data_IF_426604660832
#
_entry.id   IF_426604660832
#
_cell.length_a   1.000
_cell.length_b   1.000
_cell.length_c   1.000
_cell.angle_alpha   90.00
_cell.angle_beta   90.00
_cell.angle_gamma   90.00
#
_symmetry.space_group_name_H-M   'P 1'
#
loop_
_entity.id
_entity.type
_entity.pdbx_description
1 polymer ?
#
# COMPACT_ATOMS: atom_id res chain seq x y z
N UNK A 1 9.79 24.62 10.35
CA UNK A 1 8.50 24.61 9.91
C UNK A 1 7.78 24.80 8.39
N UNK A 2 8.55 23.70 7.68
CA UNK A 2 8.12 23.58 6.21
C UNK A 2 6.93 23.31 5.95
N UNK A 3 5.72 23.59 5.40
CA UNK A 3 4.86 23.66 4.79
C UNK A 3 4.62 22.40 4.31
N UNK A 4 3.22 21.53 4.83
CA UNK A 4 3.01 20.25 3.87
C UNK A 4 3.38 20.57 2.55
N UNK A 5 3.47 19.27 1.67
CA UNK A 5 3.54 19.61 0.40
C UNK A 5 1.80 19.25 0.23
N UNK A 6 1.33 20.19 -0.55
CA UNK A 6 -0.18 20.16 -1.23
C UNK A 6 -0.53 18.74 -1.60
N UNK A 7 -1.29 17.98 -0.96
CA UNK A 7 -1.38 16.59 -1.34
C UNK A 7 -2.92 16.86 -1.75
N UNK A 8 -3.40 16.73 -2.48
CA UNK A 8 -4.40 16.59 -3.74
C UNK A 8 -5.14 15.55 -3.48
N UNK A 9 -5.95 15.32 -2.29
CA UNK A 9 -6.52 14.27 -1.90
C UNK A 9 -7.82 13.97 -2.99
N UNK A 10 -8.36 13.20 -4.20
CA UNK A 10 -9.61 12.13 -4.61
C UNK A 10 -9.32 11.07 -4.62
N UNK A 11 -10.98 10.45 -3.60
CA UNK A 11 -10.79 9.26 -3.56
C UNK A 11 -11.29 8.39 -4.66
N UNK A 12 -9.80 6.93 -4.73
CA UNK A 12 -9.41 6.40 -5.74
C UNK A 12 -8.65 6.68 -6.91
N UNK A 13 -7.77 7.96 -6.24
CA UNK A 13 -7.11 8.69 -7.34
C UNK A 13 -5.75 8.46 -7.68
N UNK A 14 -4.86 8.24 -8.47
CA UNK A 14 -3.27 8.68 -8.26
C UNK A 14 -3.13 9.39 -7.03
N UNK A 15 -2.50 9.41 -6.10
CA UNK A 15 -1.87 10.59 -4.87
C UNK A 15 -0.27 10.88 -5.57
N UNK A 16 -0.19 11.86 -5.91
CA UNK A 16 0.89 12.14 -6.11
C UNK A 16 1.99 13.56 -5.18
N UNK A 17 3.01 13.25 -4.65
CA UNK A 17 3.60 13.97 -3.55
C UNK A 17 5.04 14.46 -4.32
N UNK A 18 5.43 15.91 -4.31
CA UNK A 18 6.79 16.12 -4.27
C UNK A 18 7.71 16.65 -3.18
N UNK A 19 8.95 16.00 -3.14
CA UNK A 19 9.69 16.82 -1.75
C UNK A 19 10.90 17.52 -2.61
N UNK A 20 10.78 18.90 -1.82
CA UNK A 20 12.29 19.28 -2.22
C UNK A 20 13.36 18.94 -1.25
N UNK A 21 14.76 18.52 -1.53
CA UNK A 21 15.63 17.98 -0.63
C UNK A 21 16.27 19.57 0.06
N UNK A 22 15.89 19.99 1.37
CA UNK A 22 16.43 21.27 1.17
C UNK A 22 17.75 21.62 2.53
N UNK A 23 18.31 20.14 3.15
CA UNK A 23 19.43 19.22 3.33
C UNK A 23 19.58 17.79 2.69
N UNK A 24 21.19 17.84 2.46
CA UNK A 24 21.77 16.72 1.18
C UNK A 24 22.52 16.17 2.31
N UNK A 25 22.67 14.15 1.98
CA UNK A 25 23.69 13.26 2.95
C UNK A 25 22.51 12.19 3.00
N UNK A 26 21.34 12.30 2.95
CA UNK A 26 20.48 11.26 3.75
C UNK A 26 20.44 10.47 2.71
N UNK A 27 20.03 8.88 2.91
CA UNK A 27 19.67 8.04 1.78
C UNK A 27 17.91 8.35 1.57
N UNK A 28 17.28 8.20 0.06
CA UNK A 28 16.05 8.27 -0.28
C UNK A 28 14.77 7.87 0.55
N UNK A 29 15.46 6.06 0.61
CA UNK A 29 14.12 5.82 1.30
C UNK A 29 14.42 6.02 3.25
N UNK A 30 15.24 6.72 3.49
CA UNK A 30 15.66 7.69 5.08
C UNK A 30 14.38 8.67 5.17
N UNK A 31 15.03 9.64 4.00
CA UNK A 31 14.39 11.38 3.17
C UNK A 31 12.80 11.07 3.22
N UNK A 32 12.61 9.69 2.71
CA UNK A 32 10.83 9.50 2.70
C UNK A 32 10.15 8.97 3.86
N UNK A 33 11.21 8.65 4.53
CA UNK A 33 10.52 8.08 5.92
C UNK A 33 10.48 8.96 6.73
N UNK A 34 11.20 10.07 6.51
CA UNK A 34 11.10 11.20 7.43
C UNK A 34 9.54 12.27 6.74
N UNK A 35 8.74 11.62 5.77
CA UNK A 35 7.93 12.80 5.05
C UNK A 35 6.75 12.44 5.77
N UNK A 36 5.97 13.21 5.65
CA UNK A 36 4.73 12.59 6.54
C UNK A 36 3.53 12.25 5.33
N UNK A 37 3.78 11.14 4.59
CA UNK A 37 3.40 10.72 3.69
C UNK A 37 2.37 9.73 4.04
N UNK A 38 1.68 9.12 5.47
CA UNK A 38 0.95 7.88 6.20
C UNK A 38 1.57 6.72 5.42
N UNK A 39 2.50 6.36 5.12
CA UNK A 39 3.26 5.01 3.85
C UNK A 39 4.15 4.27 5.20
N UNK A 40 4.39 3.43 5.80
CA UNK A 40 5.57 2.38 6.22
C UNK A 40 5.96 2.51 5.45
N UNK A 41 7.32 2.35 6.01
CA UNK A 41 8.72 1.69 5.32
C UNK A 41 9.05 1.06 4.48
N UNK A 42 8.35 0.01 5.00
CA UNK A 42 8.53 -1.59 3.51
C UNK A 42 7.76 -1.06 2.28
N UNK A 43 6.50 -0.38 2.41
CA UNK A 43 5.58 0.77 1.04
C UNK A 43 6.44 1.64 0.48
N UNK A 44 7.11 2.56 1.39
CA UNK A 44 7.90 3.53 0.67
C UNK A 44 9.26 2.54 -0.21
N UNK A 45 9.58 1.40 0.18
CA UNK A 45 10.67 0.57 -0.34
C UNK A 45 10.14 0.08 -1.32
N UNK A 46 9.17 -0.54 -1.39
CA UNK A 46 8.34 -0.94 -2.51
C UNK A 46 8.03 0.03 -3.74
N UNK A 47 7.71 0.97 -3.31
CA UNK A 47 6.90 2.26 -4.41
C UNK A 47 8.59 2.51 -4.80
N UNK A 48 9.81 2.60 -4.23
CA UNK A 48 10.58 3.01 -5.18
C UNK A 48 11.01 1.92 -6.10
N UNK A 49 11.40 0.77 -5.52
CA UNK A 49 11.38 -0.45 -6.12
C UNK A 49 11.02 -0.93 -7.75
N UNK A 50 9.56 -0.53 -7.75
CA UNK A 50 8.66 0.12 -8.16
C UNK A 50 8.66 1.12 -9.44
N UNK A 51 9.37 1.81 -9.26
CA UNK A 51 9.81 2.87 -9.90
C UNK A 51 8.72 3.91 -9.93
N UNK A 52 8.31 3.82 -8.73
CA UNK A 52 7.13 4.99 -8.29
C UNK A 52 7.78 5.87 -7.47
N UNK A 53 8.68 6.14 -7.38
CA UNK A 53 10.07 7.37 -6.65
C UNK A 53 10.60 7.73 -7.90
N UNK A 54 11.16 9.12 -8.01
CA UNK A 54 11.35 9.45 -9.14
C UNK A 54 12.63 10.78 -8.75
N UNK A 55 14.04 10.54 -8.86
CA UNK A 55 14.92 11.47 -8.15
C UNK A 55 15.34 12.19 -9.81
N UNK A 56 15.09 13.66 -9.32
CA UNK A 56 14.98 14.68 -10.74
C UNK A 56 14.58 13.73 -12.05
N UNK A 57 13.21 13.59 -11.79
CA UNK A 57 12.63 12.65 -13.01
C UNK A 57 13.57 10.94 -13.28
N UNK A 58 14.24 10.84 -12.63
CA UNK A 58 14.77 9.56 -12.92
C UNK A 58 14.28 8.76 -11.88
N UNK A 59 14.53 6.93 -12.32
CA UNK A 59 14.13 6.10 -11.20
C UNK A 59 15.28 5.99 -10.12
N UNK A 60 15.39 5.93 -9.07
CA UNK A 60 16.28 6.15 -8.40
C UNK A 60 15.89 4.33 -7.60
N UNK A 61 17.74 4.37 -6.49
CA UNK A 61 17.34 2.87 -5.64
C UNK A 61 17.40 4.01 -3.89
N UNK A 62 16.89 2.69 -3.84
CA UNK A 62 16.47 3.12 -1.96
C UNK A 62 17.75 3.69 -1.17
N UNK A 63 18.45 3.10 -1.03
CA UNK A 63 20.11 3.78 -0.81
C UNK A 63 20.59 5.05 -1.56
N UNK A 64 20.12 5.66 -2.50
CA UNK A 64 20.88 6.23 -3.20
C UNK A 64 20.90 7.07 -2.21
N UNK A 65 21.44 8.00 -2.26
CA UNK A 65 22.11 9.29 -1.60
C UNK A 65 20.90 10.58 -2.55
N UNK A 66 20.68 11.30 -1.81
CA UNK A 66 19.75 12.97 -2.14
C UNK A 66 20.54 13.55 -1.41
N UNK A 67 20.88 14.81 -2.73
CA UNK A 67 21.43 16.10 -2.20
C UNK A 67 20.51 17.42 -2.29
N UNK A 68 20.81 18.61 -1.63
CA UNK A 68 20.47 19.27 -1.55
C UNK A 68 20.19 20.10 -2.25
N UNK A 69 18.75 20.71 -3.16
CA UNK A 69 18.01 20.98 -4.51
C UNK A 69 17.42 20.15 -5.14
N UNK A 70 18.05 18.71 -4.60
CA UNK A 70 17.31 17.32 -5.76
C UNK A 70 15.14 17.61 -5.58
N UNK A 71 14.75 16.99 -6.39
CA UNK A 71 13.50 17.17 -6.59
C UNK A 71 12.99 15.50 -6.05
N UNK A 72 12.05 14.81 -5.17
CA UNK A 72 11.82 13.77 -5.30
C UNK A 72 10.68 13.84 -5.37
N UNK A 73 9.99 12.98 -6.20
CA UNK A 73 8.64 12.59 -7.19
C UNK A 73 8.02 11.29 -6.40
N UNK A 74 6.83 11.23 -5.93
CA UNK A 74 6.74 9.97 -5.09
C UNK A 74 5.09 9.94 -5.68
N UNK A 75 4.90 8.89 -6.16
CA UNK A 75 3.30 8.76 -6.98
C UNK A 75 2.88 7.36 -6.29
N UNK A 76 1.81 7.56 -5.90
CA UNK A 76 0.80 6.23 -4.89
C UNK A 76 0.13 5.86 -5.60
N UNK A 77 0.22 4.33 -6.45
CA UNK A 77 -1.12 4.12 -7.29
C UNK A 77 -2.51 3.82 -6.65
N UNK A 78 -3.40 3.93 -6.87
CA UNK A 78 -4.82 3.31 -6.35
C UNK A 78 -4.75 2.09 -5.87
N UNK A 79 -5.07 1.93 -4.93
CA UNK A 79 -5.38 0.30 -4.25
C UNK A 79 -5.78 -0.56 -5.19
N UNK A 80 -5.30 -1.77 -5.46
CA UNK A 80 -5.85 -2.42 -6.71
C UNK A 80 -7.02 -3.00 -5.79
N UNK A 81 -7.71 -3.09 -6.72
CA UNK A 81 -8.94 -4.05 -6.49
C UNK A 81 -9.00 -5.10 -5.87
N UNK A 82 -9.67 -5.34 -5.12
CA UNK A 82 -9.41 -7.44 -4.96
C UNK A 82 -10.10 -8.23 -6.03
N UNK A 83 -9.22 -8.71 -6.94
CA UNK A 83 -10.06 -9.74 -7.95
C UNK A 83 -10.51 -11.00 -7.39
N UNK A 84 -10.92 -10.65 -5.81
CA UNK A 84 -11.88 -12.20 -5.15
C UNK A 84 -13.23 -11.52 -5.30
N UNK A 85 -13.90 -12.30 -5.72
CA UNK A 85 -15.71 -12.57 -6.01
C UNK A 85 -16.42 -13.23 -4.80
N UNK A 86 -17.37 -12.44 -4.54
CA UNK A 86 -18.40 -13.21 -3.62
C UNK A 86 -18.92 -14.68 -4.64
N UNK A 87 -18.61 -15.40 -3.04
CA UNK A 87 -18.94 -16.87 -4.05
C UNK A 87 -20.11 -17.70 -2.82
N UNK A 88 -21.37 -18.13 -3.03
CA UNK A 88 -22.36 -18.67 -2.26
C UNK A 88 -21.81 -20.15 -1.28
N UNK A 89 -21.54 -19.99 -0.23
CA UNK A 89 -20.96 -21.01 0.84
C UNK A 89 -21.67 -21.55 2.21
N UNK A 90 -22.40 -22.66 2.61
CA UNK A 90 -22.73 -22.89 4.01
C UNK A 90 -21.38 -22.37 4.50
N UNK A 91 -21.43 -21.33 5.21
CA UNK A 91 -20.46 -20.99 6.73
C UNK A 91 -21.55 -20.79 7.84
N UNK A 92 -21.04 -21.78 9.01
CA UNK A 92 -21.52 -21.94 10.52
C UNK A 92 -21.02 -20.26 11.35
N UNK A 93 -21.76 -19.32 11.34
CA UNK A 93 -21.71 -18.20 12.17
C UNK A 93 -21.42 -18.45 13.88
N UNK A 94 -20.38 -18.67 14.89
CA UNK A 94 -20.10 -19.09 15.98
C UNK A 94 -20.87 -17.49 17.04
N UNK A 95 -20.48 -16.57 16.33
CA UNK A 95 -20.47 -14.99 16.93
C UNK A 95 -20.31 -14.12 15.74
N UNK A 96 -21.50 -13.41 15.91
CA UNK A 96 -21.14 -11.76 15.07
C UNK A 96 -21.57 -10.52 16.14
N UNK A 97 -21.02 -9.62 15.80
CA UNK A 97 -21.48 -8.28 16.18
C UNK A 97 -21.20 -6.84 14.76
N UNK A 98 -21.54 -5.52 15.28
CA UNK A 98 -20.84 -4.61 14.23
C UNK A 98 -19.49 -4.73 14.08
N UNK A 99 -18.60 -4.95 14.42
CA UNK A 99 -17.30 -5.15 14.48
C UNK A 99 -16.33 -6.82 13.82
N UNK A 100 -16.66 -8.06 14.04
CA UNK A 100 -16.15 -9.00 14.08
C UNK A 100 -17.41 -9.87 13.88
N UNK A 101 -17.04 -11.16 13.10
CA UNK A 101 -17.58 -12.40 13.23
C UNK A 101 -16.41 -13.24 13.21
N UNK A 102 -17.21 -14.73 13.94
CA UNK A 102 -16.37 -15.56 14.62
C UNK A 102 -17.12 -16.63 13.47
N UNK A 103 -16.18 -17.72 12.28
CA UNK A 103 -16.52 -18.96 11.57
C UNK A 103 -16.15 -20.02 11.81
N UNK A 104 -16.87 -20.50 12.54
CA UNK A 104 -16.46 -22.15 12.60
C UNK A 104 -15.85 -22.76 11.48
N UNK A 105 -14.88 -22.59 10.49
CA UNK A 105 -14.04 -22.91 9.48
C UNK A 105 -14.20 -23.83 9.54
N UNK A 106 -14.97 -24.97 8.43
CA UNK A 106 -15.08 -26.46 7.74
C UNK A 106 -13.11 -26.79 7.78
N UNK A 107 -12.53 -28.75 8.38
CA UNK A 107 -11.24 -28.54 7.45
C UNK A 107 -11.09 -28.89 6.31
N UNK A 108 -10.06 -28.52 5.34
CA UNK A 108 -9.89 -28.19 4.43
C UNK A 108 -10.05 -26.95 3.33
N UNK A 109 -11.06 -26.36 4.18
CA UNK A 109 -11.37 -25.10 3.45
C UNK A 109 -10.37 -23.46 3.75
N UNK A 110 -9.66 -23.31 2.43
CA UNK A 110 -8.84 -22.49 2.46
C UNK A 110 -9.27 -21.15 3.20
N UNK A 111 -8.05 -20.50 3.56
CA UNK A 111 -8.45 -19.03 4.37
C UNK A 111 -8.56 -17.84 3.32
N UNK A 112 -7.50 -17.67 2.75
CA UNK A 112 -7.09 -16.51 1.67
C UNK A 112 -7.10 -17.53 -0.06
N UNK A 113 -7.19 -16.38 -0.68
CA UNK A 113 -7.01 -17.08 -2.31
C UNK A 113 -5.41 -17.01 -2.13
N UNK A 114 -4.86 -18.20 -2.83
CA UNK A 114 -3.67 -18.64 -3.28
C UNK A 114 -2.95 -18.94 -4.42
N UNK A 115 -2.03 -19.53 -4.91
CA UNK A 115 -1.87 -19.80 -6.05
C UNK A 115 -2.24 -21.65 -6.23
N UNK A 116 -2.56 -21.96 -5.56
CA UNK A 116 -3.02 -23.01 -5.36
C UNK A 116 -4.54 -23.53 -5.23
N UNK A 117 -5.46 -22.21 -4.53
CA UNK A 117 -6.93 -21.90 -4.21
C UNK A 117 -7.04 -20.69 -4.41
N UNK A 118 -7.55 -20.21 -5.73
CA UNK A 118 -7.19 -19.12 -6.20
C UNK A 118 -8.79 -18.73 -5.76
N UNK A 119 -9.72 -19.29 -5.87
CA UNK A 119 -11.33 -19.18 -5.31
C UNK A 119 -11.34 -20.51 -4.47
N UNK A 120 -12.91 -20.12 -3.98
CA UNK A 120 -13.49 -21.56 -3.18
C UNK A 120 -12.80 -21.23 -1.70
N UNK A 121 -12.66 -20.17 -1.28
CA UNK A 121 -12.04 -19.30 -0.06
C UNK A 121 -12.78 -19.01 1.08
N UNK A 122 -12.62 -18.97 2.42
CA UNK A 122 -13.33 -18.30 3.63
C UNK A 122 -13.63 -16.94 2.85
N UNK A 123 -12.65 -16.01 2.27
CA UNK A 123 -12.76 -14.72 1.83
C UNK A 123 -13.89 -14.68 0.98
N UNK A 124 -13.82 -15.53 0.02
CA UNK A 124 -14.86 -15.67 -1.08
C UNK A 124 -16.26 -15.68 -0.46
N UNK A 125 -16.41 -16.52 0.43
CA UNK A 125 -17.57 -16.80 1.04
C UNK A 125 -18.17 -15.82 2.07
N UNK A 126 -17.30 -15.04 2.31
CA UNK A 126 -17.88 -13.82 3.28
C UNK A 126 -18.09 -12.86 2.80
N UNK A 127 -17.80 -12.89 1.31
CA UNK A 127 -18.44 -11.58 0.39
C UNK A 127 -19.86 -11.79 -0.05
N UNK A 128 -20.58 -12.70 -0.06
CA UNK A 128 -21.30 -13.30 -0.73
C UNK A 128 -22.99 -12.76 0.16
#
# INVERSE_FOLDING_TARGET
MTAPPEATRGSGQEEKWEFKVEAGHVRLDQFLALQSTELTRAQLHRLIVEGQVLLNGRSAKPAQKVRSGDLVSLTIPPPRETGVLPQWMPLTVIYQDSDIVVIDKPAGLSVHPGPVHPDQTLVNGLLA
#
